data_IF_576337730958
#
_entry.id   IF_576337730958
#
_cell.length_a   1.000
_cell.length_b   1.000
_cell.length_c   1.000
_cell.angle_alpha   90.00
_cell.angle_beta   90.00
_cell.angle_gamma   90.00
#
_symmetry.space_group_name_H-M   'P 1'
#
loop_
_entity.id
_entity.type
_entity.pdbx_description
1 polymer ?
#
# COMPACT_ATOMS: atom_id res chain seq x y z
N UNK A 1 4.88 4.79 -2.30
CA UNK A 1 4.88 4.77 -0.57
C UNK A 1 6.00 5.17 -0.77
N UNK A 2 6.53 5.62 0.27
CA UNK A 2 7.65 6.24 0.41
C UNK A 2 8.17 5.86 2.17
N UNK A 3 9.82 4.95 1.55
CA UNK A 3 10.10 4.22 2.84
C UNK A 3 11.53 5.49 3.35
N UNK A 4 10.94 6.12 4.37
CA UNK A 4 12.39 7.32 4.17
C UNK A 4 13.39 6.59 4.95
N UNK A 5 14.68 6.40 4.36
CA UNK A 5 15.99 6.64 4.79
C UNK A 5 16.02 7.94 4.85
N UNK A 6 16.02 8.74 6.43
CA UNK A 6 16.81 9.65 6.55
C UNK A 6 17.98 9.49 7.08
N UNK A 7 18.90 10.13 6.46
CA UNK A 7 20.47 10.22 7.53
C UNK A 7 20.12 11.65 7.55
N UNK A 8 20.38 12.12 8.74
CA UNK A 8 20.86 13.18 9.62
C UNK A 8 19.65 14.61 8.60
N UNK A 9 19.02 14.91 10.15
CA UNK A 9 18.10 16.07 10.28
C UNK A 9 18.24 15.65 11.68
N UNK A 10 18.01 16.76 12.80
CA UNK A 10 17.68 17.00 14.25
C UNK A 10 15.69 16.69 13.96
N UNK A 11 15.18 15.68 14.09
CA UNK A 11 14.11 15.23 14.01
C UNK A 11 13.97 14.55 15.03
N UNK A 12 13.13 15.13 16.31
CA UNK A 12 12.96 14.58 17.58
C UNK A 12 12.38 13.27 17.75
N UNK A 13 11.55 13.10 16.49
CA UNK A 13 10.91 11.75 16.25
C UNK A 13 11.66 10.64 15.95
N UNK A 14 13.06 10.68 15.61
CA UNK A 14 14.07 9.80 15.94
C UNK A 14 14.17 8.96 17.02
N UNK A 15 14.13 10.22 18.26
CA UNK A 15 13.93 9.09 19.89
C UNK A 15 12.75 7.98 20.01
N UNK A 16 11.80 8.84 19.17
CA UNK A 16 10.14 7.68 19.32
C UNK A 16 10.54 6.18 18.73
N UNK A 17 10.55 6.74 17.50
CA UNK A 17 10.52 5.92 16.33
C UNK A 17 11.94 5.52 15.95
N UNK A 18 12.90 5.28 15.96
CA UNK A 18 14.36 5.40 15.84
C UNK A 18 14.88 3.44 16.50
N UNK A 19 15.59 3.22 16.04
CA UNK A 19 16.60 1.80 16.03
C UNK A 19 16.92 1.86 17.78
N UNK A 20 17.69 2.89 18.26
CA UNK A 20 17.81 2.89 19.66
C UNK A 20 16.56 3.04 20.61
N UNK A 21 15.25 2.80 20.35
CA UNK A 21 14.14 2.55 20.76
C UNK A 21 13.38 1.86 21.09
N UNK A 22 14.03 0.54 19.86
CA UNK A 22 13.77 -0.75 19.75
C UNK A 22 13.50 -1.18 18.59
N UNK A 23 13.04 0.41 17.45
CA UNK A 23 12.62 0.09 16.13
C UNK A 23 13.81 -0.88 15.47
N UNK A 24 12.79 -1.69 14.46
CA UNK A 24 13.40 -2.78 13.23
C UNK A 24 12.92 -2.60 12.21
N UNK A 25 13.37 -2.97 10.93
CA UNK A 25 12.70 -2.51 9.77
C UNK A 25 12.12 -3.95 9.61
N UNK A 26 13.09 -5.26 10.02
CA UNK A 26 12.52 -6.52 10.23
C UNK A 26 10.99 -7.24 10.84
N UNK A 27 10.69 -5.68 11.49
CA UNK A 27 9.50 -5.91 12.44
C UNK A 27 8.08 -4.43 12.31
N UNK A 28 9.15 -3.28 12.19
CA UNK A 28 8.24 -2.56 12.39
C UNK A 28 8.06 -2.01 11.22
N UNK A 29 6.62 -1.31 10.77
CA UNK A 29 6.20 0.01 10.20
C UNK A 29 6.52 1.15 10.40
N UNK A 30 6.65 2.63 9.31
CA UNK A 30 6.42 3.81 9.72
C UNK A 30 5.84 4.19 8.32
N UNK A 31 5.04 5.19 8.72
CA UNK A 31 4.28 5.69 7.05
C UNK A 31 4.22 7.59 7.89
N UNK A 32 3.74 8.25 6.65
CA UNK A 32 3.34 9.32 7.11
C UNK A 32 2.08 10.09 6.53
N UNK A 33 1.12 10.12 7.39
CA UNK A 33 -0.43 10.44 6.85
C UNK A 33 -1.08 11.12 7.71
N UNK A 34 -1.80 11.84 7.43
CA UNK A 34 -2.65 12.98 8.02
C UNK A 34 -3.52 12.20 7.99
N UNK A 35 -3.62 11.89 9.65
CA UNK A 35 -4.64 10.76 9.82
C UNK A 35 -5.88 11.69 11.62
N UNK A 36 -5.48 13.37 11.54
CA UNK A 36 -6.04 14.13 12.40
C UNK A 36 -6.86 15.37 11.37
N UNK A 37 -7.18 14.96 9.80
CA UNK A 37 -7.90 15.46 9.34
C UNK A 37 -7.27 17.04 9.12
N UNK A 38 -6.20 17.72 9.46
CA UNK A 38 -5.84 19.04 10.11
C UNK A 38 -5.20 19.41 7.99
N UNK A 39 -4.82 18.19 7.69
CA UNK A 39 -4.14 18.58 6.31
C UNK A 39 -2.32 18.58 7.05
N UNK A 40 -2.17 18.19 7.65
CA UNK A 40 -0.48 17.82 8.21
C UNK A 40 -0.43 16.08 7.91
N UNK A 41 0.81 16.09 8.01
CA UNK A 41 1.28 14.61 7.72
C UNK A 41 1.73 13.89 9.22
N UNK A 42 0.83 13.23 9.69
CA UNK A 42 1.42 12.70 11.76
C UNK A 42 1.81 11.62 11.33
N UNK A 43 2.97 11.08 11.99
CA UNK A 43 3.68 9.73 11.73
C UNK A 43 2.43 8.51 12.45
N UNK A 44 2.32 8.17 11.23
CA UNK A 44 1.94 6.24 11.90
C UNK A 44 2.69 5.46 12.01
N UNK A 45 3.21 4.28 13.19
CA UNK A 45 3.98 3.70 13.68
C UNK A 45 3.62 2.19 13.64
N UNK A 46 3.66 0.97 13.22
CA UNK A 46 3.65 -0.23 13.34
C UNK A 46 4.36 -0.56 14.48
N UNK A 47 4.11 -0.51 15.63
CA UNK A 47 5.33 -1.21 16.90
C UNK A 47 5.48 -2.60 17.29
N UNK A 48 5.91 -2.95 17.96
CA UNK A 48 5.86 -4.14 18.88
C UNK A 48 4.82 -4.83 18.98
N UNK A 49 3.82 -4.27 19.89
CA UNK A 49 2.04 -4.82 20.44
C UNK A 49 0.94 -3.57 20.16
N UNK A 50 1.29 -2.29 19.62
CA UNK A 50 0.42 -1.33 19.33
C UNK A 50 0.73 -0.64 17.81
N UNK A 51 -0.05 -0.02 17.35
CA UNK A 51 0.20 0.94 16.72
C UNK A 51 -0.22 2.18 17.10
N UNK A 52 0.96 2.76 16.49
CA UNK A 52 1.43 4.17 17.46
C UNK A 52 0.70 5.44 16.29
N UNK A 53 0.32 7.02 17.04
CA UNK A 53 0.35 7.95 15.95
C UNK A 53 1.30 9.17 16.80
N UNK A 54 2.08 9.71 16.47
CA UNK A 54 2.84 10.84 16.35
C UNK A 54 2.25 12.08 16.00
N UNK A 55 1.21 12.76 16.53
CA UNK A 55 0.70 14.52 15.80
C UNK A 55 1.55 15.48 15.40
N UNK A 56 1.50 15.94 14.22
CA UNK A 56 2.19 16.78 14.00
C UNK A 56 2.13 18.35 14.28
N UNK A 57 2.75 19.08 14.49
CA UNK A 57 2.07 20.33 15.18
C UNK A 57 2.33 21.34 14.50
N UNK A 58 2.68 21.14 13.17
CA UNK A 58 2.83 22.49 12.07
C UNK A 58 4.38 22.73 12.25
N UNK A 59 4.83 22.78 13.11
CA UNK A 59 6.14 23.42 13.40
C UNK A 59 7.69 22.74 13.64
N UNK A 60 6.96 21.80 12.70
CA UNK A 60 8.72 20.53 12.36
C UNK A 60 8.54 19.23 13.53
N UNK A 61 7.72 19.86 14.69
CA UNK A 61 8.00 18.67 15.89
C UNK A 61 6.63 17.88 15.59
N UNK A 62 7.02 16.85 16.45
CA UNK A 62 5.59 15.95 16.68
C UNK A 62 5.00 15.98 18.22
N UNK A 63 3.79 15.45 18.45
CA UNK A 63 3.46 15.24 19.74
C UNK A 63 3.93 13.83 20.09
N UNK A 64 3.68 13.35 21.68
CA UNK A 64 4.63 12.52 22.18
C UNK A 64 3.57 11.20 21.67
N UNK A 65 4.00 10.06 20.99
CA UNK A 65 3.47 8.75 20.43
C UNK A 65 2.39 8.26 20.97
N UNK A 66 1.16 8.03 20.96
CA UNK A 66 0.11 7.72 21.72
C UNK A 66 -0.43 5.83 21.32
N UNK A 67 -0.49 5.59 21.84
CA UNK A 67 -1.08 3.90 21.07
C UNK A 67 -2.64 4.15 20.91
N UNK A 68 -3.04 3.89 19.40
CA UNK A 68 -3.95 3.81 18.93
C UNK A 68 -4.77 3.00 18.82
N UNK A 69 -4.40 1.36 18.02
CA UNK A 69 -4.69 0.22 17.80
C UNK A 69 -3.87 -0.77 18.51
N UNK A 70 -4.66 -1.72 19.65
CA UNK A 70 -3.83 -2.83 19.65
C UNK A 70 -3.96 -4.00 18.94
N UNK A 71 -3.87 -3.81 17.66
CA UNK A 71 -3.20 -4.79 16.72
C UNK A 71 -2.49 -4.75 15.62
N UNK A 72 -2.66 -5.38 14.38
CA UNK A 72 -1.38 -4.83 13.47
C UNK A 72 -0.41 -4.92 13.41
N UNK A 73 0.45 -5.27 14.91
CA UNK A 73 1.79 -5.43 15.26
C UNK A 73 2.00 -7.41 15.39
N UNK A 74 3.15 -7.39 15.19
CA UNK A 74 4.05 -8.72 15.11
C UNK A 74 3.81 -8.92 16.53
N UNK A 75 3.70 -8.44 17.91
CA UNK A 75 3.43 -8.66 18.96
C UNK A 75 2.06 -8.80 19.46
N UNK A 76 1.08 -7.76 18.24
CA UNK A 76 -0.40 -7.98 19.05
C UNK A 76 -0.92 -8.20 16.92
N UNK A 77 -1.49 -9.53 16.89
CA UNK A 77 -1.70 -10.32 16.10
C UNK A 77 -0.51 -10.83 15.16
N UNK A 78 0.11 -11.30 15.32
CA UNK A 78 1.02 -12.04 14.67
C UNK A 78 1.67 -10.96 13.49
N UNK A 79 1.52 -9.90 12.80
CA UNK A 79 1.27 -9.40 11.78
C UNK A 79 3.50 -9.19 11.35
N UNK A 80 3.92 -10.12 10.53
CA UNK A 80 4.99 -10.13 10.30
C UNK A 80 5.23 -9.25 8.47
N UNK A 81 6.15 -8.98 8.58
CA UNK A 81 6.54 -8.33 7.15
C UNK A 81 6.65 -8.60 6.17
N UNK A 82 7.22 -9.64 6.09
CA UNK A 82 7.74 -10.97 5.27
C UNK A 82 6.21 -12.08 4.23
N UNK A 83 4.99 -10.91 5.21
CA UNK A 83 3.87 -12.19 4.90
C UNK A 83 2.95 -11.06 4.73
N UNK A 84 2.41 -10.49 5.75
CA UNK A 84 1.26 -9.19 6.00
C UNK A 84 1.22 -8.25 5.43
N UNK A 85 1.25 -6.86 4.74
CA UNK A 85 1.28 -5.44 3.87
C UNK A 85 0.41 -5.04 4.59
N UNK A 86 1.23 -3.97 4.97
CA UNK A 86 0.26 -2.92 5.66
C UNK A 86 -0.04 -1.35 5.34
N UNK A 87 -1.27 -0.42 5.09
CA UNK A 87 -1.15 0.57 4.24
C UNK A 87 -1.85 1.50 5.09
N UNK A 88 -1.12 3.08 5.24
CA UNK A 88 -1.99 3.76 5.80
C UNK A 88 -2.67 4.48 4.61
N UNK A 89 -4.08 4.32 4.56
CA UNK A 89 -5.13 5.44 3.64
C UNK A 89 -5.32 6.80 4.04
N UNK A 90 -5.22 8.34 3.10
CA UNK A 90 -5.71 9.08 4.16
C UNK A 90 -7.07 9.31 4.32
N UNK A 91 -7.58 8.50 3.91
CA UNK A 91 -9.59 8.56 4.72
C UNK A 91 -9.82 7.95 5.17
N UNK A 92 -9.12 6.37 4.82
CA UNK A 92 -9.67 5.08 6.37
C UNK A 92 -8.23 4.11 5.97
N UNK A 93 -8.02 4.19 7.09
CA UNK A 93 -6.68 2.90 7.01
C UNK A 93 -6.64 1.54 6.41
N UNK A 94 -6.79 0.81 5.01
CA UNK A 94 -6.85 -0.49 4.86
C UNK A 94 -5.26 -1.26 4.90
N UNK A 95 -5.47 -2.28 5.92
CA UNK A 95 -4.35 -3.47 6.14
C UNK A 95 -4.53 -4.61 6.03
N UNK A 96 -3.84 -5.23 4.79
CA UNK A 96 -4.06 -6.31 4.37
C UNK A 96 -3.31 -7.75 4.85
N UNK A 97 -3.80 -8.94 5.68
CA UNK A 97 -3.52 -9.76 6.15
C UNK A 97 -3.36 -10.35 7.55
N UNK A 98 -4.11 -10.63 8.36
CA UNK A 98 -3.80 -11.62 9.50
C UNK A 98 -4.09 -12.83 9.95
N UNK A 99 -3.38 -13.30 10.02
CA UNK A 99 -3.77 -14.88 10.75
C UNK A 99 -4.11 -15.06 11.96
N UNK A 100 -3.76 -14.18 13.06
CA UNK A 100 -4.57 -13.96 14.58
C UNK A 100 -6.40 -13.47 14.12
N UNK A 101 -6.36 -13.11 13.46
CA UNK A 101 -7.49 -12.58 13.81
C UNK A 101 -8.58 -13.48 12.56
N UNK A 102 -7.97 -14.42 11.96
CA UNK A 102 -8.66 -14.85 10.79
C UNK A 102 -8.09 -14.36 8.83
N UNK A 103 -7.97 -15.36 7.84
CA UNK A 103 -7.62 -14.80 7.08
C UNK A 103 -7.97 -13.84 6.11
N UNK A 104 -7.85 -12.81 6.06
CA UNK A 104 -8.49 -11.95 4.65
C UNK A 104 -7.54 -10.58 5.27
N UNK A 105 -8.37 -9.43 4.48
CA UNK A 105 -8.19 -7.82 4.50
C UNK A 105 -8.22 -7.32 6.30
N UNK A 106 -8.46 -7.02 6.80
CA UNK A 106 -8.92 -5.72 7.78
C UNK A 106 -8.36 -4.60 8.04
N UNK A 107 -9.50 -3.65 8.60
CA UNK A 107 -9.65 -2.48 8.73
C UNK A 107 -10.05 -1.90 10.00
N UNK A 108 -9.54 -0.60 10.56
CA UNK A 108 -10.01 -0.02 11.74
C UNK A 108 -10.02 1.40 11.33
N UNK A 109 -11.11 1.55 11.31
CA UNK A 109 -11.89 2.39 10.67
C UNK A 109 -11.21 4.09 11.54
N UNK A 110 -10.40 5.04 11.52
CA UNK A 110 -10.11 6.75 11.97
C UNK A 110 -11.45 6.84 11.63
N UNK A 111 -11.89 7.50 13.09
CA UNK A 111 -13.02 8.57 13.19
C UNK A 111 -12.83 9.73 12.90
N UNK A 112 -11.73 10.20 12.01
CA UNK A 112 -11.65 11.77 11.71
C UNK A 112 -10.50 12.23 12.52
N UNK A 113 -10.10 12.06 13.79
CA UNK A 113 -9.57 12.92 14.86
C UNK A 113 -8.44 12.00 15.66
N UNK A 114 -7.46 11.28 14.48
CA UNK A 114 -6.29 10.20 14.97
C UNK A 114 -6.57 9.29 16.23
N UNK A 115 -8.17 8.91 16.00
CA UNK A 115 -8.00 7.95 17.07
C UNK A 115 -9.36 6.89 16.41
N UNK A 116 -9.55 5.21 16.13
CA UNK A 116 -9.50 4.42 15.52
C UNK A 116 -10.29 3.43 16.11
N UNK A 117 -11.33 2.77 15.28
CA UNK A 117 -12.28 1.85 15.49
C UNK A 117 -11.91 0.51 15.72
N UNK A 118 -12.46 -0.67 16.15
CA UNK A 118 -11.96 -1.94 16.44
C UNK A 118 -11.38 -2.60 14.48
N UNK A 119 -10.66 -3.43 15.06
CA UNK A 119 -10.28 -3.97 13.54
C UNK A 119 -11.84 -5.01 13.06
N UNK A 120 -12.07 -5.06 11.96
CA UNK A 120 -12.84 -5.59 11.12
C UNK A 120 -12.36 -6.23 10.04
N UNK A 121 -12.52 -7.52 9.79
CA UNK A 121 -12.59 -8.42 8.57
C UNK A 121 -13.35 -7.66 7.41
N UNK A 122 -13.17 -7.22 6.36
CA UNK A 122 -14.13 -6.54 5.32
C UNK A 122 -13.75 -7.11 3.95
N UNK A 123 -12.30 -8.21 3.58
CA UNK A 123 -12.97 -9.03 2.36
C UNK A 123 -12.14 -10.41 3.00
N UNK A 124 -12.83 -11.46 2.98
CA UNK A 124 -11.99 -12.62 2.99
C UNK A 124 -11.17 -13.19 1.44
N UNK A 125 -10.18 -12.65 1.40
CA UNK A 125 -9.17 -12.73 0.34
C UNK A 125 -7.85 -11.76 0.31
N UNK A 126 -7.08 -11.65 -1.01
CA UNK A 126 -5.85 -11.09 -0.86
C UNK A 126 -5.07 -11.25 0.58
N UNK A 127 -5.17 -12.29 1.23
CA UNK A 127 -4.27 -13.36 2.66
C UNK A 127 -3.45 -13.99 2.22
N UNK A 128 -2.54 -14.27 2.74
CA UNK A 128 -1.33 -15.58 2.94
C UNK A 128 -2.43 -16.64 2.52
N UNK A 129 -3.34 -17.30 3.04
CA UNK A 129 -3.91 -18.22 3.42
C UNK A 129 -4.88 -18.45 1.62
N UNK A 130 -5.05 -17.68 1.29
CA UNK A 130 -5.65 -17.95 -0.11
C UNK A 130 -4.96 -17.25 -1.17
N UNK A 131 -3.41 -17.80 -0.90
CA UNK A 131 -1.92 -18.00 -1.92
C UNK A 131 -1.48 -16.79 -1.96
N UNK A 132 -1.98 -15.64 -1.38
CA UNK A 132 -1.01 -14.14 -1.54
C UNK A 132 -0.10 -14.57 -0.68
N UNK A 133 1.33 -13.49 -1.49
CA UNK A 133 2.53 -13.45 -1.22
C UNK A 133 3.33 -12.18 -1.19
N UNK A 134 4.11 -11.81 -0.48
CA UNK A 134 4.75 -10.55 -0.61
C UNK A 134 5.89 -10.76 -1.81
N UNK A 135 6.29 -11.93 -2.25
CA UNK A 135 7.80 -12.19 -2.77
C UNK A 135 7.00 -12.22 -4.13
N UNK A 136 4.85 -12.34 -4.79
CA UNK A 136 5.03 -12.58 -5.76
C UNK A 136 4.16 -11.96 -6.26
N UNK A 137 2.93 -11.54 -4.97
CA UNK A 137 1.76 -10.04 -5.48
C UNK A 137 2.04 -8.96 -4.82
N UNK A 138 2.33 -8.24 -5.77
CA UNK A 138 2.03 -6.79 -4.70
C UNK A 138 0.43 -6.89 -5.01
N UNK A 139 0.71 -5.70 -3.38
CA UNK A 139 -0.97 -5.28 -3.21
C UNK A 139 -1.00 -4.08 -2.87
N UNK A 140 -1.93 -3.10 -3.15
CA UNK A 140 -2.38 -1.39 -2.96
C UNK A 140 -3.51 -1.66 -2.96
N UNK A 141 -3.62 -0.16 -2.18
CA UNK A 141 -4.83 0.43 -1.74
C UNK A 141 -5.02 1.80 -2.60
N UNK A 142 -5.89 1.73 -3.35
CA UNK A 142 -5.82 3.56 -4.57
C UNK A 142 -7.35 3.71 -5.07
N UNK A 143 -7.37 4.79 -5.45
CA UNK A 143 -8.68 4.69 -5.78
C UNK A 143 -9.07 4.82 -7.14
N UNK A 144 -9.94 3.46 -7.26
CA UNK A 144 -10.06 2.94 -8.71
C UNK A 144 -11.34 3.74 -9.29
N UNK A 145 -12.84 4.85 -8.46
CA UNK A 145 -13.71 4.98 -9.13
C UNK A 145 -13.45 6.42 -8.80
N UNK A 146 -13.10 7.22 -8.23
CA UNK A 146 -12.84 8.42 -7.97
C UNK A 146 -13.90 9.16 -6.82
N UNK A 147 -13.81 8.21 -6.34
CA UNK A 147 -14.89 8.30 -5.18
C UNK A 147 -14.17 8.54 -3.67
N UNK A 148 -12.74 9.05 -3.54
CA UNK A 148 -11.78 9.07 -3.04
C UNK A 148 -11.61 8.21 -1.90
N UNK A 149 -12.16 7.27 -1.85
CA UNK A 149 -12.41 5.95 -1.21
C UNK A 149 -11.18 5.26 -2.00
N UNK A 150 -10.15 4.33 -1.17
CA UNK A 150 -9.27 3.16 -1.41
C UNK A 150 -9.86 2.21 -2.10
N UNK A 151 -9.64 1.47 -3.38
CA UNK A 151 -10.28 0.40 -3.19
C UNK A 151 -9.21 -0.62 -3.27
N UNK A 152 -9.06 -1.96 -2.86
CA UNK A 152 -7.83 -2.77 -2.87
C UNK A 152 -7.58 -3.29 -4.27
N UNK A 153 -6.20 -2.97 -4.81
CA UNK A 153 -6.43 -4.08 -5.94
C UNK A 153 -4.95 -5.06 -5.81
N UNK A 154 -4.83 -5.99 -6.23
CA UNK A 154 -3.71 -7.01 -6.01
C UNK A 154 -3.37 -7.66 -7.33
N UNK A 155 -2.18 -7.67 -7.73
CA UNK A 155 -1.28 -8.52 -8.83
C UNK A 155 -1.51 -10.24 -8.36
N UNK A 156 -1.91 -11.07 -8.90
CA UNK A 156 -2.44 -12.09 -8.45
C UNK A 156 -1.53 -13.40 -9.57
N UNK A 157 -1.95 -14.37 -9.20
CA UNK A 157 -1.45 -15.46 -10.19
C UNK A 157 -1.59 -15.25 -11.41
N UNK A 158 -2.65 -15.33 -11.67
CA UNK A 158 -3.49 -15.73 -13.08
C UNK A 158 -4.06 -14.42 -13.57
N UNK A 159 -3.95 -13.16 -12.76
CA UNK A 159 -3.72 -11.56 -13.40
C UNK A 159 -4.48 -10.53 -12.27
N UNK A 160 -5.05 -9.45 -12.65
CA UNK A 160 -4.79 -8.01 -11.46
C UNK A 160 -7.02 -8.44 -10.83
N UNK A 161 -6.68 -8.50 -9.77
CA UNK A 161 -8.16 -8.28 -8.84
C UNK A 161 -8.89 -7.10 -8.41
N UNK A 162 -9.77 -6.46 -8.30
CA UNK A 162 -10.05 -5.61 -7.83
C UNK A 162 -11.57 -6.16 -6.83
N UNK A 163 -11.39 -5.52 -5.24
CA UNK A 163 -12.39 -5.15 -4.80
C UNK A 163 -12.92 -4.05 -4.32
N UNK A 164 -13.55 -3.18 -4.73
CA UNK A 164 -14.35 -2.17 -4.37
C UNK A 164 -15.16 -1.65 -3.42
N UNK A 165 -14.21 -0.66 -2.99
CA UNK A 165 -14.80 0.15 -1.42
C UNK A 165 -16.64 0.75 -1.69
N UNK A 166 -17.34 0.87 -1.22
CA UNK A 166 -18.46 1.31 -1.24
C UNK A 166 -18.73 2.64 -0.93
N UNK A 167 -17.59 3.26 0.04
CA UNK A 167 -17.78 4.36 0.29
C UNK A 167 -17.73 4.25 2.35
N UNK A 168 -18.06 3.11 2.42
CA UNK A 168 -17.82 3.68 4.14
C UNK A 168 -16.94 2.36 4.42
N UNK A 169 -16.06 1.84 4.11
CA UNK A 169 -15.40 1.13 4.12
C UNK A 169 -15.45 -0.56 4.28
N UNK A 170 -16.36 -0.70 4.03
CA UNK A 170 -16.76 -2.38 3.14
C UNK A 170 -16.60 -2.35 1.72
N UNK A 171 -16.56 -3.72 1.14
CA UNK A 171 -15.86 -3.63 -0.05
C UNK A 171 -16.98 -4.75 -1.14
N UNK A 172 -17.19 -4.74 -2.04
CA UNK A 172 -17.23 -6.01 -3.19
C UNK A 172 -16.75 -7.02 -2.92
N UNK A 173 -17.18 -8.01 -3.14
CA UNK A 173 -16.25 -9.19 -3.54
C UNK A 173 -15.00 -8.71 -4.78
N UNK A 174 -14.33 -9.44 -4.34
CA UNK A 174 -13.00 -9.22 -5.34
C UNK A 174 -13.55 -10.06 -6.93
N UNK A 175 -12.84 -9.69 -8.00
CA UNK A 175 -13.28 -9.78 -9.11
C UNK A 175 -11.92 -9.46 -9.91
N UNK A 176 -11.49 -10.68 -10.72
CA UNK A 176 -10.16 -10.66 -11.70
C UNK A 176 -11.20 -9.72 -12.72
N UNK A 177 -10.36 -8.75 -12.97
CA UNK A 177 -10.37 -7.88 -13.84
C UNK A 177 -9.54 -7.27 -14.94
N UNK A 178 -8.33 -8.45 -14.80
CA UNK A 178 -7.79 -8.34 -16.47
C UNK A 178 -6.83 -9.47 -16.31
N UNK A 179 -6.52 -9.63 -17.47
CA UNK A 179 -5.86 -11.37 -17.18
C UNK A 179 -4.31 -11.19 -17.79
N UNK A 180 -3.80 -10.23 -17.12
CA UNK A 180 -2.45 -10.27 -17.26
C UNK A 180 -1.79 -9.39 -16.09
N UNK A 181 -0.57 -9.09 -15.93
CA UNK A 181 0.04 -8.22 -14.89
C UNK A 181 0.56 -9.36 -13.77
N UNK A 182 0.11 -10.58 -13.90
CA UNK A 182 -0.15 -11.63 -12.65
C UNK A 182 1.22 -12.28 -12.87
N UNK A 183 1.52 -13.10 -12.59
CA UNK A 183 3.01 -14.20 -11.76
C UNK A 183 2.95 -14.99 -12.96
N UNK A 184 1.99 -15.59 -13.70
CA UNK A 184 1.34 -16.15 -14.51
C UNK A 184 1.61 -15.59 -15.78
N UNK A 185 0.26 -14.86 -15.34
CA UNK A 185 -0.42 -13.95 -16.47
C UNK A 185 0.53 -13.13 -16.75
N UNK A 186 1.61 -13.45 -17.93
CA UNK A 186 2.01 -12.17 -18.53
C UNK A 186 3.90 -12.50 -17.77
N UNK A 187 3.82 -13.22 -16.89
CA UNK A 187 5.73 -13.81 -16.81
C UNK A 187 5.90 -12.90 -15.86
N UNK A 188 5.07 -11.66 -15.05
CA UNK A 188 5.18 -10.69 -13.81
C UNK A 188 6.02 -11.07 -12.65
N UNK A 189 7.16 -10.94 -12.26
CA UNK A 189 8.30 -11.38 -11.42
C UNK A 189 8.80 -9.70 -10.39
N UNK A 190 8.41 -10.18 -8.66
CA UNK A 190 8.36 -9.16 -8.25
C UNK A 190 10.11 -8.28 -8.21
N UNK A 191 10.95 -9.24 -8.11
CA UNK A 191 12.38 -9.04 -8.03
C UNK A 191 13.07 -8.48 -10.01
N UNK A 192 11.93 -8.21 -10.65
CA UNK A 192 12.37 -7.43 -11.84
C UNK A 192 11.46 -6.47 -12.41
N UNK A 193 9.98 -6.97 -12.36
CA UNK A 193 9.18 -5.82 -13.09
C UNK A 193 8.17 -5.14 -11.77
N UNK A 194 8.33 -3.86 -12.09
CA UNK A 194 7.91 -2.86 -11.09
C UNK A 194 6.34 -3.03 -11.73
N UNK A 195 5.25 -2.62 -10.87
CA UNK A 195 4.05 -2.75 -11.00
C UNK A 195 3.12 -1.48 -10.18
N UNK A 196 2.86 -0.79 -10.53
CA UNK A 196 2.40 0.68 -10.22
C UNK A 196 0.63 0.56 -10.52
N UNK A 197 0.22 1.33 -8.99
CA UNK A 197 -1.52 1.85 -9.97
C UNK A 197 -1.49 3.08 -9.77
N UNK A 198 -1.88 4.25 -10.55
CA UNK A 198 -1.56 5.77 -10.48
C UNK A 198 -2.64 6.50 -11.53
N UNK A 199 -3.57 7.08 -11.61
CA UNK A 199 -4.05 8.28 -12.61
C UNK A 199 -2.84 8.51 -13.54
N UNK A 200 -3.18 8.05 -14.87
CA UNK A 200 -2.34 8.40 -16.00
C UNK A 200 -2.77 9.22 -16.97
N UNK A 201 -4.56 9.78 -16.62
CA UNK A 201 -5.42 10.31 -17.53
C UNK A 201 -6.02 11.20 -17.18
N UNK A 202 -5.79 11.46 -15.64
CA UNK A 202 -6.46 13.21 -15.55
C UNK A 202 -7.87 12.51 -14.89
N UNK A 203 -8.68 11.53 -14.76
CA UNK A 203 -10.08 11.31 -14.74
C UNK A 203 -10.51 10.84 -12.92
N UNK A 204 -9.12 10.78 -12.40
CA UNK A 204 -9.48 10.94 -10.54
C UNK A 204 -9.23 8.98 -10.73
N UNK A 205 -9.75 8.33 -11.30
CA UNK A 205 -9.31 6.75 -11.02
C UNK A 205 -8.01 5.83 -11.48
N UNK A 206 -7.22 5.80 -10.57
CA UNK A 206 -6.23 5.07 -11.20
C UNK A 206 -6.16 3.85 -12.24
N UNK A 207 -5.16 3.91 -12.84
CA UNK A 207 -4.63 2.93 -14.47
C UNK A 207 -3.53 2.13 -13.97
N UNK A 208 -3.38 0.78 -14.04
CA UNK A 208 -2.24 0.22 -14.13
C UNK A 208 -0.87 0.32 -14.96
N UNK A 209 -0.04 0.39 -14.60
CA UNK A 209 1.68 0.71 -15.33
C UNK A 209 2.32 -0.22 -14.60
N UNK A 210 3.20 -0.97 -15.67
CA UNK A 210 3.91 -2.10 -15.57
C UNK A 210 5.29 -2.30 -16.11
N UNK A 211 6.54 -2.27 -15.45
CA UNK A 211 7.71 -2.17 -15.97
C UNK A 211 7.93 -3.50 -16.48
N UNK A 212 8.11 -4.40 -17.45
CA UNK A 212 7.82 -5.78 -18.04
C UNK A 212 9.38 -5.71 -18.24
N UNK A 213 9.48 -7.09 -19.02
CA UNK A 213 10.62 -7.83 -19.38
C UNK A 213 11.20 -6.26 -20.69
N UNK A 214 10.64 -6.45 -21.95
CA UNK A 214 11.19 -6.12 -22.55
C UNK A 214 10.06 -4.16 -23.26
N UNK A 215 8.95 -4.29 -22.41
CA UNK A 215 8.76 -2.90 -22.95
C UNK A 215 8.30 -2.55 -20.95
N UNK A 216 7.16 -0.91 -21.01
CA UNK A 216 6.72 -0.86 -20.37
C UNK A 216 5.31 -0.93 -20.76
N UNK A 217 4.14 -1.23 -20.42
CA UNK A 217 2.96 -1.44 -20.49
C UNK A 217 2.44 -0.88 -19.29
N UNK A 218 0.94 -0.59 -20.01
CA UNK A 218 -0.17 0.14 -19.50
C UNK A 218 -1.76 -0.27 -19.36
N UNK A 219 -2.52 -0.62 -18.58
CA UNK A 219 -4.05 -0.73 -18.92
C UNK A 219 -4.70 0.38 -17.98
N UNK A 220 -5.81 1.00 -19.16
CA UNK A 220 -6.46 2.24 -19.13
C UNK A 220 -7.61 1.60 -17.95
N UNK A 221 -7.98 2.52 -16.68
CA UNK A 221 -9.43 2.35 -15.96
C UNK A 221 -10.18 2.96 -16.71
N UNK A 222 -11.44 2.25 -17.26
CA UNK A 222 -12.95 2.80 -17.49
C UNK A 222 -13.44 3.99 -16.43
N UNK A 223 -12.99 4.50 -15.58
CA UNK A 223 -13.53 4.88 -14.29
C UNK A 223 -14.00 4.16 -13.01
N UNK A 224 -14.45 2.90 -13.30
CA UNK A 224 -15.20 1.76 -12.71
C UNK A 224 -14.94 0.89 -12.22
N UNK A 225 -13.41 0.81 -11.99
CA UNK A 225 -12.47 -0.21 -11.73
C UNK A 225 -11.93 -1.28 -12.02
N UNK A 226 -12.95 -1.25 -13.94
CA UNK A 226 -12.39 -2.07 -15.04
C UNK A 226 -11.66 -1.91 -15.96
N UNK A 227 -11.06 -2.57 -16.59
CA UNK A 227 -9.64 -2.12 -17.23
C UNK A 227 -9.75 -2.69 -18.57
N UNK A 228 -9.39 -1.86 -19.49
CA UNK A 228 -9.24 -1.66 -21.35
C UNK A 228 -8.02 -2.99 -21.24
N UNK A 229 -8.07 -3.22 -22.92
CA UNK A 229 -7.04 -4.03 -22.97
C UNK A 229 -5.20 -3.52 -22.76
N UNK A 230 -4.31 -4.37 -22.58
CA UNK A 230 -2.77 -4.08 -22.20
C UNK A 230 -2.50 -3.43 -23.04
N UNK A 231 -1.74 -2.24 -23.35
CA UNK A 231 -0.88 -1.25 -24.27
C UNK A 231 0.32 -1.21 -23.91
N UNK A 232 1.09 -1.22 -24.86
CA UNK A 232 2.53 -1.39 -25.02
C UNK A 232 2.64 0.26 -24.93
N UNK A 233 3.41 1.06 -23.98
CA UNK A 233 3.47 2.45 -23.93
C UNK A 233 4.70 2.93 -24.23
N UNK A 234 6.09 2.38 -23.96
CA UNK A 234 7.36 2.31 -24.44
C UNK A 234 8.32 1.37 -24.70
N UNK A 235 8.69 1.08 -25.21
CA UNK A 235 10.09 0.32 -25.12
C UNK A 235 11.44 0.42 -23.86
N UNK A 236 11.44 1.40 -23.84
CA UNK A 236 12.05 2.28 -22.99
C UNK A 236 11.60 1.93 -21.45
N UNK A 237 12.54 2.17 -20.43
CA UNK A 237 12.66 1.45 -18.76
C UNK A 237 12.20 0.15 -18.63
N UNK A 238 11.79 -0.72 -19.38
CA UNK A 238 11.82 -2.01 -19.15
C UNK A 238 12.90 -2.79 -18.85
N UNK A 239 12.76 -3.79 -17.98
CA UNK A 239 14.24 -4.34 -17.15
C UNK A 239 15.12 -4.87 -18.38
N UNK A 240 15.06 -4.96 -19.52
CA UNK A 240 15.54 -5.11 -20.88
C UNK A 240 17.09 -5.94 -20.87
N UNK A 241 17.16 -7.14 -20.25
CA UNK A 241 18.22 -7.76 -20.14
C UNK A 241 18.77 -7.66 -18.97
N UNK A 242 18.39 -6.65 -17.86
CA UNK A 242 18.82 -6.32 -16.95
C UNK A 242 19.56 -4.90 -17.05
N UNK A 243 19.09 -3.99 -18.04
CA UNK A 243 19.62 -2.46 -18.16
C UNK A 243 19.02 -1.87 -17.19
N UNK A 244 17.72 -1.77 -16.75
CA UNK A 244 16.80 -1.74 -15.93
C UNK A 244 16.93 -2.47 -14.45
N UNK A 245 17.42 -3.44 -13.80
CA UNK A 245 17.84 -4.29 -13.09
C UNK A 245 17.55 -3.58 -11.67
N UNK A 246 16.63 -4.32 -10.82
CA UNK A 246 16.17 -3.46 -9.24
C UNK A 246 17.22 -2.97 -8.13
N UNK A 247 18.47 -3.59 -8.74
CA UNK A 247 19.90 -3.81 -7.70
C UNK A 247 20.58 -2.56 -8.07
N UNK A 248 20.42 -1.85 -9.65
CA UNK A 248 20.38 -0.93 -10.26
C UNK A 248 20.37 0.69 -10.49
N UNK A 249 18.78 0.34 -10.19
CA UNK A 249 17.52 1.14 -10.57
C UNK A 249 16.62 1.46 -9.85
N UNK A 250 16.04 2.72 -9.42
CA UNK A 250 14.91 3.41 -9.38
C UNK A 250 14.06 3.75 -9.97
N UNK A 251 12.56 3.56 -10.08
CA UNK A 251 11.48 3.86 -11.09
C UNK A 251 10.31 4.19 -10.33
N UNK A 252 9.79 5.32 -10.66
CA UNK A 252 8.67 6.31 -10.05
C UNK A 252 7.76 6.58 -10.94
N UNK A 253 6.31 6.55 -10.57
CA UNK A 253 5.26 7.44 -11.35
C UNK A 253 5.56 8.33 -10.04
N UNK A 254 5.24 9.51 -11.16
CA UNK A 254 5.56 11.26 -10.24
C UNK A 254 4.95 12.23 -11.04
N UNK A 255 3.94 12.85 -10.73
CA UNK A 255 3.77 14.46 -10.97
C UNK A 255 4.21 14.89 -10.51
N UNK A 256 5.01 15.44 -12.17
CA UNK A 256 6.23 16.88 -12.11
C UNK A 256 5.47 17.99 -12.13
N UNK A 257 3.86 17.77 -12.53
CA UNK A 257 3.32 19.14 -12.10
C UNK A 257 2.18 18.88 -11.67
N UNK A 258 2.06 20.31 -10.39
CA UNK A 258 0.97 20.28 -9.29
C UNK A 258 -0.60 20.29 -10.50
#
# INVERSE_FOLDING_TARGET
>A
MWILLVSEMQASWWHDFGCRSGWRLDRHLRFLADVTGDGLLDVVGFGENSVFVGRNNGDGTFQPPRPVINNFCIGSGGWQINKHPRVVATEKPILLDSESLGPGVWVSLNNGQGSFGPARLVVNNFSYAHGWSVNQHPRFVVDLTGNKCGDIIGFAHDGVYVSLNIGDGTFQPPKLVLNDFGYSAGDWRVDKHLRFVADLTGNGCADIIGFGDAAVWVSYNDGTGCFGPVQKLTDAFAFNGGSWALDKTVRHIVNLRP
#
